data_IF_686847388379
#
_entry.id   IF_686847388379
#
_cell.length_a   1.000
_cell.length_b   1.000
_cell.length_c   1.000
_cell.angle_alpha   90.00
_cell.angle_beta   90.00
_cell.angle_gamma   90.00
#
_symmetry.space_group_name_H-M   'P 1'
#
loop_
_entity.id
_entity.type
_entity.pdbx_description
1 polymer ?
#
# COMPACT_ATOMS: atom_id res chain seq x y z
N UNK A 1 -17.36 17.46 8.73
CA UNK A 1 -15.93 17.67 10.62
C UNK A 1 -14.79 17.51 10.25
N UNK A 2 -13.87 18.50 10.20
CA UNK A 2 -12.35 18.13 10.00
C UNK A 2 -11.96 17.36 10.94
N UNK A 3 -11.49 16.09 11.42
CA UNK A 3 -11.04 15.83 12.42
C UNK A 3 -9.67 15.74 12.85
N UNK A 4 -9.00 15.93 13.70
CA UNK A 4 -8.07 16.32 14.49
C UNK A 4 -7.25 14.90 15.12
N UNK A 5 -6.76 13.97 14.25
CA UNK A 5 -5.93 13.14 15.01
C UNK A 5 -4.88 13.52 16.55
N UNK A 6 -5.20 13.06 17.32
CA UNK A 6 -4.23 13.61 18.47
C UNK A 6 -3.29 12.23 18.19
N UNK A 7 -2.22 12.61 17.86
CA UNK A 7 -0.93 11.51 18.10
C UNK A 7 -0.22 11.19 19.50
N UNK A 8 -0.59 9.74 20.14
CA UNK A 8 -0.32 8.74 21.31
C UNK A 8 1.30 8.53 20.97
N UNK A 9 1.78 8.35 22.15
CA UNK A 9 3.30 7.96 22.15
C UNK A 9 3.15 6.18 22.03
N UNK A 10 2.27 5.51 21.87
CA UNK A 10 1.99 4.39 20.70
C UNK A 10 2.16 4.61 19.21
N UNK A 11 1.68 5.46 18.68
CA UNK A 11 1.79 5.66 17.84
C UNK A 11 3.39 5.93 17.25
N UNK A 12 3.57 6.81 17.86
CA UNK A 12 5.29 7.25 17.43
C UNK A 12 6.17 5.80 18.37
N UNK A 13 5.77 5.33 19.05
CA UNK A 13 6.96 3.71 19.03
C UNK A 13 6.63 2.65 18.13
N UNK A 14 5.55 2.61 17.85
CA UNK A 14 5.46 1.58 16.18
C UNK A 14 5.99 2.16 14.94
N UNK A 15 5.90 3.62 15.11
CA UNK A 15 6.78 4.14 13.43
C UNK A 15 8.02 4.41 14.26
N UNK A 16 8.69 4.36 15.00
CA UNK A 16 9.93 4.52 15.43
C UNK A 16 10.45 2.92 15.13
N UNK A 17 9.52 1.52 16.10
CA UNK A 17 9.92 0.33 15.82
C UNK A 17 10.04 -0.07 14.49
N UNK A 18 9.01 0.30 13.54
CA UNK A 18 8.90 0.14 11.91
C UNK A 18 10.00 0.40 11.12
N UNK A 19 10.91 1.75 11.72
CA UNK A 19 11.74 2.57 11.28
C UNK A 19 13.18 1.28 11.19
N UNK A 20 13.43 1.53 12.66
CA UNK A 20 14.64 0.43 13.29
C UNK A 20 14.53 -0.58 12.38
N UNK A 21 13.08 -1.38 12.49
CA UNK A 21 13.74 -2.52 11.79
C UNK A 21 13.69 -2.39 9.86
N UNK A 22 13.03 -1.32 9.89
CA UNK A 22 13.52 -0.87 8.00
C UNK A 22 15.23 -0.97 7.99
N UNK A 23 15.79 -0.07 8.83
CA UNK A 23 17.04 0.47 8.72
C UNK A 23 17.64 -0.49 9.59
N UNK A 24 16.89 -1.91 9.77
CA UNK A 24 18.06 -3.06 10.60
C UNK A 24 18.82 -3.56 9.61
N UNK A 25 19.92 -4.34 10.79
CA UNK A 25 21.01 -5.64 9.79
C UNK A 25 20.25 -6.88 9.62
N UNK A 26 20.15 -7.21 8.46
CA UNK A 26 20.35 -8.65 7.84
C UNK A 26 20.91 -9.53 8.73
N UNK A 27 20.46 -10.68 9.68
CA UNK A 27 21.65 -11.27 10.07
C UNK A 27 21.06 -12.88 9.44
N UNK A 28 22.18 -14.41 9.71
CA UNK A 28 21.70 -15.05 9.68
C UNK A 28 22.15 -16.34 10.58
N UNK A 29 20.86 -16.33 11.46
CA UNK A 29 20.67 -17.57 12.82
C UNK A 29 21.29 -18.37 11.87
N UNK A 30 21.81 -19.34 12.85
CA UNK A 30 22.24 -20.77 12.41
C UNK A 30 20.75 -21.40 12.49
N UNK A 31 20.09 -21.03 13.81
CA UNK A 31 18.58 -21.72 13.79
C UNK A 31 17.63 -21.18 14.13
N UNK A 32 16.24 -21.60 14.19
CA UNK A 32 15.60 -20.48 13.96
C UNK A 32 15.26 -20.87 15.56
N UNK A 33 15.04 -19.29 15.89
CA UNK A 33 14.95 -19.11 17.60
C UNK A 33 13.64 -18.20 17.90
N UNK A 34 12.96 -17.84 17.08
CA UNK A 34 11.86 -16.30 16.91
C UNK A 34 11.16 -16.61 16.03
N UNK A 35 9.62 -16.01 16.15
CA UNK A 35 8.80 -15.95 14.87
C UNK A 35 9.05 -14.96 14.37
N UNK A 36 9.97 -14.03 14.60
CA UNK A 36 10.51 -12.83 13.90
C UNK A 36 11.45 -13.39 12.71
N UNK A 37 11.98 -14.59 12.71
CA UNK A 37 12.77 -14.86 11.49
C UNK A 37 11.93 -15.32 10.19
N UNK A 38 12.79 -14.78 9.44
CA UNK A 38 12.47 -15.06 8.16
C UNK A 38 13.13 -16.30 7.36
N UNK A 39 12.27 -16.63 7.47
CA UNK A 39 12.82 -18.51 5.96
C UNK A 39 12.86 -18.16 4.86
N UNK A 40 13.65 -18.40 4.12
CA UNK A 40 13.51 -18.87 2.98
C UNK A 40 13.33 -20.23 2.74
N UNK A 41 12.53 -20.42 2.14
CA UNK A 41 12.04 -21.81 1.97
C UNK A 41 11.86 -22.35 0.95
N UNK A 42 11.77 -23.69 0.39
CA UNK A 42 11.85 -24.56 -0.96
C UNK A 42 9.98 -25.14 -0.67
N UNK A 43 9.16 -25.13 -1.33
CA UNK A 43 8.08 -25.82 -1.50
C UNK A 43 7.89 -26.89 -2.31
N UNK A 44 7.80 -28.35 -2.07
CA UNK A 44 7.71 -29.26 -3.00
C UNK A 44 7.13 -29.82 -3.37
N UNK A 45 6.19 -30.28 -3.81
CA UNK A 45 4.94 -31.14 -3.44
C UNK A 45 4.76 -32.30 -3.75
N UNK A 46 4.08 -32.98 -2.81
CA UNK A 46 4.09 -34.65 -2.31
C UNK A 46 2.68 -34.88 -2.69
N UNK A 47 2.39 -36.33 -2.75
CA UNK A 47 1.79 -37.10 -2.70
C UNK A 47 1.07 -37.64 -1.52
N UNK A 48 0.15 -37.98 -1.18
CA UNK A 48 -0.52 -38.49 0.68
C UNK A 48 0.80 -39.50 0.68
N UNK A 49 1.25 -40.11 0.57
CA UNK A 49 2.21 -40.87 0.82
C UNK A 49 3.71 -40.25 0.75
N UNK A 50 4.16 -38.94 0.59
CA UNK A 50 4.85 -38.30 0.76
C UNK A 50 6.11 -38.36 -0.41
N UNK A 51 5.67 -39.24 -1.31
CA UNK A 51 6.57 -39.28 -2.76
C UNK A 51 6.57 -37.70 -3.25
N UNK A 52 8.12 -36.91 -3.67
CA UNK A 52 7.51 -35.95 -4.70
C UNK A 52 6.88 -36.05 -6.40
N UNK A 53 5.53 -35.24 -6.27
CA UNK A 53 4.62 -35.54 -7.99
C UNK A 53 5.63 -35.10 -8.75
N UNK A 54 5.84 -35.37 -9.74
CA UNK A 54 6.37 -35.47 -10.60
C UNK A 54 5.70 -34.09 -11.51
N UNK A 55 6.42 -33.14 -12.05
CA UNK A 55 5.86 -31.87 -12.52
C UNK A 55 4.98 -31.00 -11.37
N UNK A 56 5.29 -31.61 -10.18
CA UNK A 56 4.39 -30.65 -9.14
C UNK A 56 5.10 -29.69 -9.13
N UNK A 57 4.56 -28.95 -8.00
CA UNK A 57 4.79 -27.53 -7.57
C UNK A 57 6.14 -27.41 -6.98
N UNK A 58 7.45 -26.52 -7.32
CA UNK A 58 8.85 -26.47 -6.93
C UNK A 58 8.84 -25.31 -6.59
N UNK A 59 8.75 -24.57 -5.78
CA UNK A 59 8.96 -22.98 -5.84
C UNK A 59 9.30 -22.35 -4.71
N UNK A 60 10.39 -21.57 -4.37
CA UNK A 60 11.07 -20.72 -3.82
C UNK A 60 10.21 -19.69 -2.96
N UNK A 61 10.02 -19.60 -1.78
CA UNK A 61 9.42 -18.35 -1.09
C UNK A 61 10.21 -18.10 0.40
N UNK A 62 9.82 -16.90 0.84
CA UNK A 62 10.37 -15.79 1.90
C UNK A 62 9.47 -15.82 3.15
N UNK A 63 9.45 -16.03 4.29
CA UNK A 63 8.17 -16.22 4.90
C UNK A 63 8.85 -16.11 6.32
N UNK A 64 7.94 -15.00 7.22
CA UNK A 64 8.04 -15.05 8.54
C UNK A 64 7.88 -16.11 9.40
N UNK A 65 8.13 -17.02 9.89
CA UNK A 65 7.46 -17.90 11.15
C UNK A 65 6.16 -17.56 11.88
N UNK A 66 6.20 -16.46 11.89
CA UNK A 66 4.95 -15.91 12.71
C UNK A 66 3.44 -16.07 11.67
N UNK A 67 3.61 -16.31 10.34
CA UNK A 67 2.78 -16.64 9.65
C UNK A 67 1.86 -17.69 9.51
N UNK A 68 2.88 -18.97 9.63
CA UNK A 68 2.75 -20.30 10.04
C UNK A 68 1.45 -20.31 11.42
N UNK A 69 0.45 -21.22 10.99
CA UNK A 69 -0.51 -21.68 12.17
C UNK A 69 0.40 -22.39 13.37
N UNK A 70 -0.09 -21.93 14.36
CA UNK A 70 0.81 -22.23 15.90
C UNK A 70 1.42 -23.47 15.92
N UNK A 71 0.46 -24.25 15.28
CA UNK A 71 0.76 -26.10 15.76
C UNK A 71 2.15 -26.12 14.54
N UNK A 72 2.57 -25.47 13.46
CA UNK A 72 3.40 -25.57 12.67
C UNK A 72 5.00 -24.39 12.81
N UNK A 73 4.57 -23.37 13.82
CA UNK A 73 5.80 -22.70 14.54
C UNK A 73 6.16 -23.30 15.58
N UNK A 74 5.49 -24.13 16.45
CA UNK A 74 6.63 -24.93 17.15
C UNK A 74 6.97 -25.84 16.41
N UNK A 75 6.91 -26.51 16.01
CA UNK A 75 7.82 -27.36 14.51
C UNK A 75 8.94 -26.59 13.83
N UNK A 76 9.07 -25.76 13.89
CA UNK A 76 9.89 -24.51 13.13
C UNK A 76 10.75 -24.27 14.03
N UNK A 77 10.70 -23.92 15.17
CA UNK A 77 11.52 -23.57 16.35
C UNK A 77 12.44 -24.67 16.62
N UNK A 78 13.54 -24.43 16.63
CA UNK A 78 15.04 -25.29 16.06
C UNK A 78 15.24 -25.95 15.11
N UNK A 79 14.93 -25.87 14.46
CA UNK A 79 15.12 -26.12 12.91
C UNK A 79 16.40 -25.03 12.24
N UNK A 80 16.88 -25.19 11.25
CA UNK A 80 17.99 -24.83 10.58
C UNK A 80 18.01 -25.22 9.09
N UNK A 81 19.11 -24.45 8.64
CA UNK A 81 19.08 -24.64 6.99
C UNK A 81 19.23 -26.44 6.90
N UNK A 82 18.81 -26.62 5.34
CA UNK A 82 18.36 -27.96 4.87
C UNK A 82 17.60 -29.11 5.98
N UNK A 83 17.11 -28.40 6.76
CA UNK A 83 15.74 -28.96 7.17
C UNK A 83 14.78 -29.20 6.61
N UNK A 84 14.23 -30.34 6.85
CA UNK A 84 12.88 -30.64 6.00
C UNK A 84 11.23 -30.54 6.93
N UNK A 85 10.56 -30.03 6.49
CA UNK A 85 9.51 -30.30 7.42
C UNK A 85 7.88 -30.46 6.26
N UNK A 86 7.31 -31.43 6.48
CA UNK A 86 5.78 -32.01 5.95
C UNK A 86 4.85 -31.33 6.10
N UNK A 87 4.46 -30.82 5.59
CA UNK A 87 3.07 -29.41 5.78
C UNK A 87 2.22 -29.82 4.82
N UNK A 88 1.00 -29.56 5.48
CA UNK A 88 -0.58 -29.84 4.39
C UNK A 88 -1.01 -27.86 4.29
N UNK A 89 -1.00 -27.87 3.23
CA UNK A 89 -0.95 -26.14 2.82
C UNK A 89 -2.43 -25.44 3.71
N UNK A 90 -2.72 -25.94 3.49
CA UNK A 90 -4.31 -25.53 4.23
C UNK A 90 -4.70 -25.23 6.02
N UNK A 91 -3.66 -26.27 6.46
CA UNK A 91 -3.72 -26.46 7.98
C UNK A 91 -2.24 -25.77 8.26
N UNK A 92 -1.11 -25.13 7.51
CA UNK A 92 -0.30 -24.57 7.78
C UNK A 92 -0.08 -23.12 7.87
N UNK A 93 -1.61 -22.72 7.23
CA UNK A 93 -1.46 -20.63 7.26
C UNK A 93 -2.64 -21.09 8.08
N UNK A 94 -2.86 -19.47 8.07
CA UNK A 94 -4.63 -19.12 8.68
C UNK A 94 -4.79 -18.18 7.34
N UNK A 95 -6.35 -18.29 7.19
CA UNK A 95 -7.17 -17.11 6.58
C UNK A 95 -6.50 -16.09 5.21
N UNK A 96 -5.66 -15.31 5.74
CA UNK A 96 -5.11 -13.78 4.53
C UNK A 96 -3.79 -14.52 4.29
N UNK A 97 -2.79 -15.24 4.97
CA UNK A 97 -1.64 -15.66 5.02
C UNK A 97 -1.87 -17.37 3.89
N UNK A 98 -3.14 -17.72 4.25
CA UNK A 98 -3.30 -18.96 3.23
C UNK A 98 -3.44 -18.12 1.72
N UNK A 99 -4.43 -17.64 1.60
CA UNK A 99 -4.44 -17.00 0.54
C UNK A 99 -3.18 -16.50 -0.49
N UNK A 100 -2.62 -15.19 -0.05
CA UNK A 100 -1.29 -14.91 -0.68
C UNK A 100 -0.46 -16.41 -0.70
N UNK A 101 0.15 -17.40 0.08
CA UNK A 101 0.74 -18.14 -0.07
C UNK A 101 -0.15 -18.92 -1.49
N UNK A 102 -0.84 -19.44 -1.47
CA UNK A 102 -1.60 -20.13 -2.71
C UNK A 102 -1.50 -19.16 -3.73
N UNK A 103 -1.64 -18.06 -4.14
CA UNK A 103 -1.62 -17.42 -4.83
C UNK A 103 0.26 -17.20 -5.73
N UNK A 104 0.86 -17.25 -4.64
CA UNK A 104 2.74 -17.06 -4.48
C UNK A 104 2.87 -18.99 -5.24
N UNK A 105 2.19 -19.44 -4.53
CA UNK A 105 2.58 -20.77 -5.29
C UNK A 105 1.54 -21.09 -6.92
N UNK A 106 1.33 -20.58 -7.27
CA UNK A 106 0.50 -20.12 -8.49
C UNK A 106 -0.91 -20.98 -8.66
N UNK A 107 -1.48 -21.42 -7.53
CA UNK A 107 -2.45 -22.05 -7.27
C UNK A 107 -3.75 -20.42 -7.56
N UNK A 108 -4.92 -21.51 -7.70
CA UNK A 108 -5.84 -20.62 -8.18
C UNK A 108 -6.78 -20.56 -6.58
N UNK A 109 -6.78 -19.81 -5.88
CA UNK A 109 -7.66 -19.53 -4.46
C UNK A 109 -9.44 -20.12 -4.71
N UNK A 110 -10.07 -19.52 -5.85
CA UNK A 110 -11.24 -19.91 -6.50
C UNK A 110 -11.60 -21.08 -6.89
N UNK A 111 -10.72 -22.49 -6.70
CA UNK A 111 -10.29 -23.72 -7.14
C UNK A 111 -10.86 -24.37 -6.15
N UNK A 112 -12.34 -24.89 -5.79
CA UNK A 112 -11.79 -25.91 -4.69
C UNK A 112 -11.39 -27.03 -4.70
N UNK A 113 -10.08 -26.85 -3.29
CA UNK A 113 -9.52 -27.55 -3.14
C UNK A 113 -8.06 -27.39 -3.46
N UNK A 114 -7.68 -26.30 -4.04
CA UNK A 114 -6.39 -26.16 -4.60
C UNK A 114 -5.55 -26.00 -3.20
N UNK A 115 -5.98 -25.33 -2.08
CA UNK A 115 -5.40 -25.50 -0.76
C UNK A 115 -5.35 -26.83 0.03
N UNK A 116 -6.12 -27.47 -0.49
CA UNK A 116 -5.66 -29.70 -0.27
C UNK A 116 -4.57 -30.14 -0.65
N UNK A 117 -3.03 -29.69 -0.54
CA UNK A 117 -1.80 -30.04 -1.18
C UNK A 117 -1.11 -30.39 0.19
N UNK A 118 -0.27 -31.57 -0.37
CA UNK A 118 0.60 -32.03 0.60
C UNK A 118 2.36 -31.64 -0.02
N UNK A 119 3.11 -30.71 1.13
CA UNK A 119 4.81 -30.33 0.66
C UNK A 119 5.41 -31.08 1.68
N UNK A 120 6.88 -31.12 1.26
CA UNK A 120 8.01 -30.70 2.20
C UNK A 120 8.34 -29.40 1.99
N UNK A 121 8.52 -28.83 2.82
CA UNK A 121 9.13 -27.54 3.25
C UNK A 121 10.68 -27.52 3.64
N UNK A 122 11.48 -27.71 2.62
CA UNK A 122 13.24 -27.46 2.57
C UNK A 122 13.82 -25.91 3.20
N UNK A 123 13.81 -25.52 3.86
CA UNK A 123 14.99 -24.25 4.42
C UNK A 123 15.98 -24.20 3.90
N UNK A 124 15.84 -23.13 3.14
CA UNK A 124 17.12 -22.94 2.49
C UNK A 124 17.96 -21.89 2.82
N UNK A 125 17.79 -21.14 3.86
CA UNK A 125 18.13 -19.88 4.88
C UNK A 125 17.04 -19.64 5.77
N UNK A 126 17.86 -19.06 7.37
CA UNK A 126 17.30 -18.28 8.29
C UNK A 126 18.03 -17.16 8.15
N UNK A 127 16.77 -16.39 8.00
CA UNK A 127 17.32 -14.86 8.35
C UNK A 127 16.41 -13.67 9.55
N UNK A 128 17.10 -13.48 9.90
CA UNK A 128 16.99 -12.06 11.18
C UNK A 128 17.35 -10.81 10.55
N UNK A 129 16.68 -9.96 11.07
CA UNK A 129 16.07 -8.38 11.08
C UNK A 129 16.69 -8.19 12.12
N UNK A 130 18.02 -7.91 12.31
CA UNK A 130 17.93 -6.92 13.91
C UNK A 130 17.78 -5.69 13.76
N UNK A 131 16.94 -5.03 14.31
CA UNK A 131 17.00 -3.74 14.91
C UNK A 131 17.85 -2.77 14.85
N UNK A 132 17.80 -1.55 14.41
CA UNK A 132 19.01 -0.22 14.51
C UNK A 132 19.04 -0.23 15.57
N UNK A 133 20.00 0.16 16.09
CA UNK A 133 19.86 0.86 17.99
C UNK A 133 19.36 2.05 17.48
N UNK A 134 19.21 2.67 18.78
CA UNK A 134 18.83 4.26 19.37
C UNK A 134 19.92 5.14 18.66
N UNK A 135 20.55 5.49 17.72
CA UNK A 135 21.93 5.92 17.77
C UNK A 135 21.78 7.12 16.70
N UNK A 136 22.81 7.96 16.45
CA UNK A 136 23.08 8.74 15.36
C UNK A 136 23.37 8.20 13.62
N UNK A 137 23.81 7.50 13.27
CA UNK A 137 23.61 6.75 12.54
C UNK A 137 22.12 5.86 12.10
N UNK A 138 21.57 5.71 13.13
CA UNK A 138 20.27 5.11 12.85
C UNK A 138 19.15 6.35 12.41
N UNK A 139 19.43 7.54 12.80
CA UNK A 139 19.01 8.69 12.99
C UNK A 139 19.09 9.42 11.57
N UNK A 140 20.04 9.30 11.39
CA UNK A 140 20.66 9.95 9.53
C UNK A 140 20.42 9.49 8.70
N UNK A 141 20.28 7.69 8.59
CA UNK A 141 19.76 6.44 8.16
C UNK A 141 18.17 7.02 7.56
N UNK A 142 17.14 7.26 8.89
CA UNK A 142 15.74 7.32 8.60
C UNK A 142 15.68 8.63 8.27
N UNK A 143 16.48 9.61 8.81
CA UNK A 143 16.31 11.38 8.31
C UNK A 143 17.39 11.90 7.65
N UNK A 144 17.86 11.31 5.99
CA UNK A 144 19.19 12.11 6.13
C UNK A 144 19.17 13.58 5.87
N UNK A 145 17.96 14.12 5.94
CA UNK A 145 17.88 15.49 5.37
C UNK A 145 17.99 16.55 7.19
N UNK A 146 17.87 15.77 7.97
CA UNK A 146 17.54 16.45 9.34
C UNK A 146 18.91 16.08 10.11
N UNK A 147 19.00 17.01 10.81
CA UNK A 147 20.26 16.98 11.49
C UNK A 147 19.86 16.65 13.20
N UNK A 148 19.62 15.01 12.92
CA UNK A 148 19.00 15.01 14.58
C UNK A 148 19.82 13.95 15.43
N UNK A 149 19.73 14.28 16.27
CA UNK A 149 21.16 14.09 17.52
C UNK A 149 20.37 13.10 18.51
N UNK A 150 19.39 13.27 19.22
CA UNK A 150 18.92 12.66 20.41
C UNK A 150 17.41 11.78 19.85
N UNK A 151 17.27 11.03 20.93
CA UNK A 151 15.87 10.02 20.88
C UNK A 151 14.83 11.37 20.64
N UNK A 152 14.84 12.13 21.87
CA UNK A 152 13.69 13.24 21.59
C UNK A 152 13.69 13.66 20.29
N UNK A 153 14.54 14.51 19.96
CA UNK A 153 14.06 14.83 18.48
C UNK A 153 13.73 14.29 17.56
N UNK A 154 13.84 13.20 17.17
CA UNK A 154 14.03 11.78 16.53
C UNK A 154 12.03 11.73 16.79
N UNK A 155 11.71 11.35 17.79
CA UNK A 155 10.50 11.11 18.09
C UNK A 155 9.67 12.31 17.76
N UNK A 156 10.29 13.63 18.22
CA UNK A 156 9.41 14.86 17.64
C UNK A 156 8.96 14.82 15.98
N UNK A 157 10.24 14.59 15.02
CA UNK A 157 10.34 14.50 13.83
C UNK A 157 9.17 13.30 13.82
N UNK A 158 8.94 12.25 13.99
CA UNK A 158 8.32 11.14 13.84
C UNK A 158 6.79 11.88 13.84
N UNK A 159 6.65 12.46 15.26
CA UNK A 159 5.20 12.82 15.60
C UNK A 159 4.72 13.99 14.67
N UNK A 160 5.40 14.85 14.16
CA UNK A 160 5.48 15.71 13.30
C UNK A 160 5.12 15.24 11.84
N UNK A 161 5.71 14.05 11.69
CA UNK A 161 5.22 13.73 10.45
C UNK A 161 3.96 12.85 10.17
N UNK A 162 3.78 12.17 11.44
CA UNK A 162 2.04 11.29 11.65
C UNK A 162 1.52 12.38 11.70
N UNK A 163 1.57 13.55 12.62
CA UNK A 163 0.69 14.63 12.37
C UNK A 163 0.62 15.09 10.90
N UNK A 164 1.66 15.25 9.94
CA UNK A 164 0.74 15.78 8.90
C UNK A 164 0.39 14.30 8.19
N UNK A 165 0.50 13.43 8.28
CA UNK A 165 0.08 12.41 7.14
C UNK A 165 -1.90 11.96 7.46
N UNK A 166 -1.95 12.81 8.68
CA UNK A 166 -3.14 12.36 9.76
C UNK A 166 -4.08 13.61 8.78
N UNK A 167 -3.22 15.08 8.94
CA UNK A 167 -3.79 16.09 8.71
C UNK A 167 -4.17 15.83 6.92
N UNK A 168 -3.00 15.82 6.18
CA UNK A 168 -3.40 15.12 4.97
C UNK A 168 -4.70 14.32 4.72
N UNK A 169 -5.07 12.97 5.74
CA UNK A 169 -5.70 12.41 5.60
C UNK A 169 -7.43 12.80 5.88
N UNK A 170 -7.31 13.84 6.84
CA UNK A 170 -8.41 14.41 7.61
C UNK A 170 -8.99 15.55 5.84
N UNK A 171 -7.93 16.17 5.32
CA UNK A 171 -8.46 17.01 4.46
C UNK A 171 -9.08 16.25 3.35
N UNK A 172 -8.50 15.05 2.93
CA UNK A 172 -9.16 14.56 2.03
C UNK A 172 -10.75 13.97 2.38
N UNK A 173 -10.49 13.21 3.41
CA UNK A 173 -12.16 13.07 3.79
C UNK A 173 -12.93 14.44 4.11
N UNK A 174 -12.42 15.27 4.17
CA UNK A 174 -13.83 16.11 4.12
C UNK A 174 -14.13 16.77 2.82
N UNK A 175 -13.07 17.06 1.98
CA UNK A 175 -13.18 16.86 0.44
C UNK A 175 -14.10 15.84 0.26
N UNK A 176 -13.96 14.43 0.02
CA UNK A 176 -14.76 13.53 -0.25
C UNK A 176 -16.58 13.85 0.49
N UNK A 177 -16.43 13.90 1.65
CA UNK A 177 -17.95 14.21 2.42
C UNK A 177 -18.76 15.41 1.68
N UNK A 178 -17.59 16.69 1.16
CA UNK A 178 -18.40 17.67 0.51
C UNK A 178 -18.54 17.52 -0.52
N UNK A 179 -17.92 16.57 -1.49
CA UNK A 179 -18.21 16.40 -2.63
C UNK A 179 -19.59 15.31 -3.08
N UNK A 180 -19.63 14.38 -2.01
CA UNK A 180 -20.77 13.45 -1.62
C UNK A 180 -22.35 14.09 -1.19
N UNK A 181 -22.14 14.69 -0.14
CA UNK A 181 -23.10 15.92 0.05
C UNK A 181 -23.63 16.94 -0.72
N UNK A 182 -22.60 17.96 -1.67
CA UNK A 182 -23.39 18.62 -2.47
C UNK A 182 -23.93 17.54 -3.99
N UNK A 183 -23.80 16.84 -4.39
CA UNK A 183 -24.02 15.72 -5.07
C UNK A 183 -25.39 15.08 -4.92
N UNK A 184 -25.86 14.44 -3.54
CA UNK A 184 -26.45 14.32 -2.92
C UNK A 184 -27.94 15.32 -2.87
N UNK A 185 -27.38 16.65 -2.30
CA UNK A 185 -28.83 17.78 -2.00
C UNK A 185 -28.79 18.58 -3.03
N UNK A 186 -27.98 18.22 -4.25
CA UNK A 186 -28.59 19.34 -5.03
C UNK A 186 -29.18 18.64 -5.85
N UNK A 187 -30.60 19.41 -6.21
CA UNK A 187 -31.44 18.51 -7.31
C UNK A 187 -31.14 19.10 -9.01
N UNK A 188 -30.88 18.16 -9.78
CA UNK A 188 -30.67 18.87 -11.09
C UNK A 188 -31.43 17.83 -11.87
N UNK A 189 -32.00 18.43 -12.64
CA UNK A 189 -33.02 17.71 -13.89
C UNK A 189 -32.12 17.56 -15.27
N UNK A 190 -31.11 16.59 -15.88
CA UNK A 190 -30.48 16.37 -17.08
C UNK A 190 -31.39 16.07 -18.36
N UNK A 191 -31.28 16.82 -19.24
CA UNK A 191 -31.95 16.30 -21.01
C UNK A 191 -31.30 14.61 -20.84
N UNK A 192 -31.57 14.05 -20.15
CA UNK A 192 -30.98 12.59 -20.92
C UNK A 192 -31.20 12.02 -22.04
N UNK A 193 -32.04 12.24 -22.74
CA UNK A 193 -32.32 11.77 -23.86
C UNK A 193 -30.96 11.96 -24.53
N UNK A 194 -30.31 13.73 -24.75
CA UNK A 194 -29.65 14.35 -25.17
C UNK A 194 -28.29 14.27 -25.14
N UNK A 195 -28.28 14.26 -23.67
CA UNK A 195 -26.92 13.73 -23.20
C UNK A 195 -26.51 12.35 -23.65
N UNK A 196 -27.20 11.46 -23.41
CA UNK A 196 -26.99 9.90 -23.88
C UNK A 196 -26.17 9.82 -25.59
N UNK A 197 -26.86 10.75 -25.96
CA UNK A 197 -26.79 11.21 -27.64
C UNK A 197 -26.05 11.62 -27.91
N UNK A 198 -25.20 12.54 -26.85
CA UNK A 198 -23.84 13.19 -27.23
C UNK A 198 -22.70 11.93 -26.62
N UNK A 199 -22.96 11.59 -25.37
CA UNK A 199 -21.60 10.51 -24.93
C UNK A 199 -21.51 9.69 -26.25
N UNK A 200 -22.18 9.65 -27.00
CA UNK A 200 -22.59 8.26 -28.15
C UNK A 200 -21.46 8.85 -29.28
N UNK A 201 -21.52 10.43 -29.50
CA UNK A 201 -20.86 10.67 -30.75
C UNK A 201 -20.22 11.60 -30.54
N UNK A 202 -20.04 12.26 -29.63
CA UNK A 202 -18.65 13.24 -28.62
C UNK A 202 -17.32 12.96 -28.67
N UNK A 203 -17.22 11.35 -28.51
CA UNK A 203 -15.90 11.02 -28.62
C UNK A 203 -15.24 10.45 -29.84
N UNK A 204 -14.04 10.28 -29.83
CA UNK A 204 -13.19 9.75 -31.20
C UNK A 204 -13.79 8.62 -31.82
N UNK A 205 -13.94 7.60 -30.92
CA UNK A 205 -14.98 6.42 -31.38
C UNK A 205 -16.09 6.85 -30.96
N UNK A 206 -17.07 6.53 -31.95
CA UNK A 206 -18.80 6.29 -31.39
C UNK A 206 -18.97 5.06 -30.66
N UNK A 207 -19.54 5.53 -29.73
CA UNK A 207 -20.30 4.28 -28.50
C UNK A 207 -21.29 3.95 -29.09
N UNK A 208 -21.82 2.44 -28.18
CA UNK A 208 -23.03 2.26 -28.89
C UNK A 208 -23.79 2.50 -27.67
N UNK A 209 -25.27 2.47 -28.09
CA UNK A 209 -26.66 3.22 -27.00
C UNK A 209 -26.27 2.43 -25.51
N UNK A 210 -25.94 0.95 -25.60
CA UNK A 210 -25.44 0.04 -24.24
C UNK A 210 -24.47 0.65 -23.65
N UNK A 211 -23.39 0.77 -24.64
CA UNK A 211 -22.58 1.89 -23.35
C UNK A 211 -22.72 3.33 -22.88
N UNK A 212 -23.87 3.75 -23.62
CA UNK A 212 -23.98 5.28 -23.43
C UNK A 212 -24.82 5.05 -22.01
N UNK A 213 -25.70 3.83 -22.02
CA UNK A 213 -26.50 4.36 -20.83
C UNK A 213 -25.79 3.75 -19.62
N UNK A 214 -25.07 2.77 -19.68
CA UNK A 214 -23.83 2.26 -18.71
C UNK A 214 -22.75 3.42 -18.17
N UNK A 215 -22.40 4.40 -19.04
CA UNK A 215 -21.59 5.56 -18.81
C UNK A 215 -22.96 6.65 -17.94
N UNK A 216 -23.54 6.54 -18.02
CA UNK A 216 -24.36 8.00 -18.10
C UNK A 216 -24.80 8.56 -16.46
N UNK A 217 -24.85 7.58 -15.77
CA UNK A 217 -24.60 8.13 -14.15
C UNK A 217 -23.22 8.41 -13.80
N UNK A 218 -21.99 8.07 -13.88
CA UNK A 218 -20.79 8.52 -13.97
C UNK A 218 -20.84 9.88 -14.45
N UNK A 219 -20.60 10.05 -15.55
CA UNK A 219 -21.16 11.57 -16.47
C UNK A 219 -22.27 12.41 -16.01
N UNK A 220 -23.21 11.95 -15.72
CA UNK A 220 -24.29 13.05 -14.85
C UNK A 220 -23.71 13.54 -13.68
N UNK A 221 -23.31 12.66 -12.91
CA UNK A 221 -22.18 12.89 -11.94
C UNK A 221 -21.43 13.56 -12.12
N UNK A 222 -20.86 13.69 -12.82
CA UNK A 222 -19.77 14.34 -13.35
C UNK A 222 -19.68 16.26 -13.88
N UNK A 223 -20.99 15.78 -14.49
CA UNK A 223 -21.33 17.22 -15.15
C UNK A 223 -22.22 18.02 -14.16
N UNK A 224 -22.84 17.04 -12.88
CA UNK A 224 -23.56 17.79 -11.91
C UNK A 224 -21.99 18.71 -11.02
N UNK A 225 -21.78 17.80 -10.61
CA UNK A 225 -20.20 18.45 -9.86
C UNK A 225 -19.75 19.43 -10.70
N UNK A 226 -19.32 19.33 -12.15
CA UNK A 226 -18.56 20.94 -12.52
C UNK A 226 -19.89 22.28 -12.43
N UNK A 227 -20.88 21.95 -13.04
CA UNK A 227 -21.88 22.80 -12.53
C UNK A 227 -22.22 23.21 -10.92
N UNK A 228 -22.10 22.21 -10.11
CA UNK A 228 -21.60 22.71 -8.81
C UNK A 228 -20.60 23.60 -8.18
N UNK A 229 -19.84 22.89 -8.55
CA UNK A 229 -17.81 23.90 -8.51
C UNK A 229 -18.12 25.54 -9.38
N UNK A 230 -18.85 25.28 -10.83
CA UNK A 230 -18.77 27.00 -11.33
C UNK A 230 -19.80 27.85 -10.40
N UNK A 231 -20.77 26.92 -9.71
CA UNK A 231 -21.45 28.24 -9.23
C UNK A 231 -21.04 28.85 -8.03
N UNK A 232 -20.12 28.02 -7.46
CA UNK A 232 -19.37 28.33 -6.55
C UNK A 232 -18.57 29.16 -6.22
N UNK A 233 -17.86 28.82 -7.55
CA UNK A 233 -16.98 29.71 -7.99
C UNK A 233 -17.18 30.85 -8.51
N UNK A 234 -18.38 31.07 -9.19
CA UNK A 234 -18.98 32.79 -9.58
C UNK A 234 -19.68 33.11 -7.96
N UNK A 235 -20.36 32.55 -7.54
CA UNK A 235 -20.94 33.24 -6.12
C UNK A 235 -20.00 33.66 -5.07
N UNK A 236 -18.95 33.19 -4.85
CA UNK A 236 -17.96 33.53 -4.26
C UNK A 236 -16.48 33.96 -4.88
N UNK A 237 -16.61 34.81 -5.89
CA UNK A 237 -15.63 35.54 -6.70
C UNK A 237 -14.32 34.59 -6.53
N UNK A 238 -14.18 33.85 -6.53
CA UNK A 238 -13.28 32.94 -6.58
C UNK A 238 -12.36 32.73 -7.62
N UNK A 239 -10.92 33.44 -7.52
CA UNK A 239 -10.07 33.63 -8.66
C UNK A 239 -9.29 32.64 -8.19
N UNK A 240 -8.85 32.28 -9.54
CA UNK A 240 -7.34 31.42 -9.47
C UNK A 240 -6.27 31.67 -10.42
N UNK A 241 -5.05 31.87 -9.37
CA UNK A 241 -4.20 32.72 -10.03
C UNK A 241 -2.91 31.51 -10.19
N UNK A 242 -2.74 32.17 -11.79
CA UNK A 242 -1.31 31.20 -11.98
C UNK A 242 -0.55 30.84 -11.31
N UNK A 243 -0.08 31.33 -10.45
CA UNK A 243 0.81 30.66 -9.31
C UNK A 243 -0.11 29.81 -8.48
N UNK A 244 -1.36 29.89 -7.82
CA UNK A 244 -2.17 28.55 -7.15
C UNK A 244 -1.92 27.65 -8.01
N UNK A 245 -2.38 27.40 -9.60
CA UNK A 245 -1.98 26.39 -10.27
C UNK A 245 -1.00 25.54 -10.28
N UNK A 246 0.27 26.28 -10.45
CA UNK A 246 2.19 26.00 -10.47
C UNK A 246 2.16 25.14 -8.85
N UNK A 247 1.63 26.15 -7.65
CA UNK A 247 1.58 25.56 -6.37
C UNK A 247 1.17 24.03 -6.29
N UNK A 248 -0.29 24.18 -6.76
CA UNK A 248 -0.82 22.80 -6.72
C UNK A 248 -0.51 22.05 -7.71
N UNK A 249 0.14 21.98 -8.67
CA UNK A 249 1.02 21.37 -9.66
C UNK A 249 2.10 20.71 -8.67
N UNK A 250 2.81 21.54 -8.60
CA UNK A 250 4.05 21.14 -7.74
C UNK A 250 3.78 19.95 -6.20
N UNK A 251 2.73 20.08 -5.91
CA UNK A 251 2.55 19.62 -4.82
C UNK A 251 1.97 18.15 -4.80
N UNK A 252 1.00 18.20 -6.20
CA UNK A 252 0.75 16.53 -6.48
C UNK A 252 1.47 16.14 -7.14
N UNK A 253 2.72 16.76 -7.54
CA UNK A 253 3.76 15.97 -8.18
C UNK A 253 5.08 15.26 -7.34
N UNK A 254 4.88 16.36 -6.02
CA UNK A 254 5.98 15.53 -4.93
C UNK A 254 5.13 14.68 -3.99
N UNK A 255 3.71 14.23 -3.87
CA UNK A 255 2.62 13.67 -3.17
C UNK A 255 2.62 12.20 -4.03
N UNK A 256 2.88 12.50 -5.86
CA UNK A 256 3.24 11.03 -6.63
C UNK A 256 4.13 10.58 -6.21
N UNK A 257 5.29 11.19 -6.62
CA UNK A 257 6.59 10.59 -6.80
C UNK A 257 7.07 10.26 -4.90
N UNK A 258 6.30 10.71 -4.07
CA UNK A 258 6.49 9.83 -3.00
C UNK A 258 8.01 9.86 -1.54
N UNK A 259 8.21 11.35 -1.96
CA UNK A 259 9.41 12.11 -1.35
C UNK A 259 10.61 11.43 -2.09
N UNK A 260 10.58 10.47 -3.33
CA UNK A 260 12.11 10.45 -3.89
C UNK A 260 12.19 11.58 -4.83
N UNK A 261 12.10 12.66 -4.72
CA UNK A 261 12.81 14.02 -5.30
C UNK A 261 13.73 14.22 -4.40
N UNK A 262 14.13 13.92 -3.29
CA UNK A 262 15.25 14.16 -2.29
C UNK A 262 16.11 13.45 -3.22
N UNK A 263 16.33 12.21 -3.68
CA UNK A 263 17.43 11.56 -4.34
C UNK A 263 17.92 11.84 -5.79
N UNK A 264 17.41 12.64 -6.56
CA UNK A 264 17.20 13.10 -7.63
C UNK A 264 17.71 14.51 -7.92
N UNK A 265 18.74 15.29 -6.79
CA UNK A 265 19.62 15.85 -6.61
C UNK A 265 19.10 17.15 -7.43
N UNK A 266 19.61 18.33 -7.31
CA UNK A 266 19.34 19.70 -8.18
C UNK A 266 18.84 19.86 -9.39
N UNK A 267 17.94 18.72 -9.25
CA UNK A 267 17.09 18.76 -10.81
C UNK A 267 15.52 19.68 -10.39
N UNK A 268 15.67 20.32 -9.45
CA UNK A 268 14.31 21.88 -9.39
C UNK A 268 13.83 22.16 -10.67
N UNK A 269 14.60 22.48 -11.87
CA UNK A 269 14.31 22.90 -12.69
C UNK A 269 13.13 22.13 -13.40
N UNK A 270 13.27 20.75 -13.79
CA UNK A 270 12.62 20.13 -14.03
C UNK A 270 10.90 19.88 -13.70
N UNK A 271 10.58 19.73 -12.47
CA UNK A 271 9.43 20.59 -11.75
C UNK A 271 9.07 21.90 -12.14
N UNK A 272 10.09 22.91 -12.27
CA UNK A 272 9.33 24.05 -12.64
C UNK A 272 8.97 23.91 -14.08
N UNK A 273 9.73 23.29 -15.04
CA UNK A 273 9.37 23.25 -16.17
C UNK A 273 8.13 22.28 -16.37
N UNK A 274 7.58 21.16 -15.34
CA UNK A 274 6.62 20.49 -15.66
C UNK A 274 5.09 21.17 -14.96
N UNK A 275 5.28 22.05 -13.88
CA UNK A 275 4.36 22.97 -13.68
C UNK A 275 3.93 24.25 -14.31
N UNK A 276 5.19 24.32 -15.07
CA UNK A 276 4.92 25.78 -16.19
C UNK A 276 3.78 24.78 -17.18
N UNK A 277 4.17 23.64 -17.78
CA UNK A 277 3.04 23.15 -18.71
C UNK A 277 1.89 22.55 -18.30
N UNK A 278 1.46 22.58 -17.21
CA UNK A 278 0.18 22.47 -16.87
C UNK A 278 -1.03 24.02 -16.46
#
# INVERSE_FOLDING_TARGET
TRYKVAVTNEMINEEIARLQTRFGKMTEPEVVSSEDHVLNVTFTEVDGEGNVVEGGINKGNSLLVKYFAPAYRNNLLGKKKDDIIDLHLASAFEDKELEAIVADLGLDANVAGSADKNFKLTITKVGFVEQADMNEEFFLAAYPNKDIKTEEELRNTVKEDIEVYYDAQSKNQVHDQIYHHLLDHTSMEFPESFLKRWIQTSAEKPKTAEEAETEFPAFSNSLKWTLITTKLVEDNKIEVLPDDIRNFAKQQLFQYMGGQLGMMGDNQQWVEDYADRM
#
